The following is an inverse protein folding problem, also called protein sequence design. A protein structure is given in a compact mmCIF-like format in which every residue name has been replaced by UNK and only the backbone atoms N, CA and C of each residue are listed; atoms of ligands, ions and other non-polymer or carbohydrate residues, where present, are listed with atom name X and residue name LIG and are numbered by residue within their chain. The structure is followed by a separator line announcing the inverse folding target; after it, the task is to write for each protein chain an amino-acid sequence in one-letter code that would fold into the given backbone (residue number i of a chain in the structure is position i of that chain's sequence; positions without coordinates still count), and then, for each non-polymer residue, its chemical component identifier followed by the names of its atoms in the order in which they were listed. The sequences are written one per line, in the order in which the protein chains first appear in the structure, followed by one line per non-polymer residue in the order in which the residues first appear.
data_IF_087773083005
#
_entry.id   IF_087773083005
#
_cell.length_a   1.000
_cell.length_b   1.000
_cell.length_c   1.000
_cell.angle_alpha   90.00
_cell.angle_beta   90.00
_cell.angle_gamma   90.00
#
_symmetry.space_group_name_H-M   'P 1'
#
loop_
_entity.id
_entity.type
_entity.pdbx_description
1 polymer ?
#
# COMPACT_ATOMS: atom_id res chain seq x y z
N UNK A 1 6.44 8.50 8.99
CA UNK A 1 5.82 7.62 10.10
C UNK A 1 5.45 6.58 9.49
N UNK A 2 5.80 5.12 9.92
CA UNK A 2 5.49 3.90 8.57
C UNK A 2 4.25 3.69 9.15
N UNK A 3 3.29 3.36 8.27
CA UNK A 3 2.17 1.96 8.58
C UNK A 3 2.46 0.89 7.99
N UNK A 4 2.76 0.40 8.91
CA UNK A 4 2.49 -1.22 9.06
C UNK A 4 1.33 -1.63 8.39
N UNK A 5 1.49 -2.59 7.08
CA UNK A 5 0.31 -3.20 6.44
C UNK A 5 0.62 -4.78 6.14
N UNK A 6 0.29 -5.61 6.52
CA UNK A 6 -0.01 -7.04 6.36
C UNK A 6 -0.92 -7.46 5.43
N UNK A 7 -0.71 -8.03 4.57
CA UNK A 7 -1.38 -8.88 3.32
C UNK A 7 -1.14 -10.33 3.25
N UNK A 8 -1.66 -11.03 2.52
CA UNK A 8 -2.23 -12.52 2.63
C UNK A 8 -2.64 -12.52 0.91
N UNK A 9 -1.71 -13.73 0.11
CA UNK A 9 -1.82 -13.98 -1.12
C UNK A 9 -2.50 -15.12 -1.39
N UNK A 10 -3.06 -15.12 -2.25
CA UNK A 10 -4.60 -16.44 -2.70
C UNK A 10 -4.36 -16.74 -3.88
N UNK A 11 -4.44 -17.97 -3.91
CA UNK A 11 -4.50 -18.11 -6.02
C UNK A 11 -5.67 -18.54 -6.11
N UNK A 12 -6.35 -17.43 -6.45
CA UNK A 12 -8.38 -17.54 -6.56
C UNK A 12 -8.65 -16.29 -6.63
N UNK A 13 -9.36 -16.37 -7.92
CA UNK A 13 -9.98 -15.10 -8.60
C UNK A 13 -11.30 -14.38 -7.52
N UNK A 14 -11.35 -13.91 -7.42
CA UNK A 14 -12.75 -13.21 -6.90
C UNK A 14 -14.01 -13.06 -8.10
N UNK A 15 -13.03 -12.41 -9.56
CA UNK A 15 -14.07 -11.88 -10.40
C UNK A 15 -13.77 -10.72 -10.79
N UNK A 16 -14.09 -10.02 -9.73
CA UNK A 16 -14.27 -8.58 -9.22
C UNK A 16 -13.27 -8.33 -7.78
N UNK A 17 -12.76 -7.03 -7.95
CA UNK A 17 -12.10 -6.23 -6.54
C UNK A 17 -13.36 -5.99 -5.65
N UNK A 18 -13.27 -6.06 -4.73
CA UNK A 18 -14.07 -5.77 -3.38
C UNK A 18 -12.74 -4.90 -2.53
N UNK A 19 -13.94 -3.69 -2.08
CA UNK A 19 -13.17 -2.66 -1.11
C UNK A 19 -14.56 -2.27 -0.54
N UNK A 20 -13.96 -2.12 0.91
CA UNK A 20 -14.36 -1.05 1.99
C UNK A 20 -13.32 -0.01 2.49
N UNK A 21 -13.36 1.20 2.20
CA UNK A 21 -12.65 2.43 2.68
C UNK A 21 -12.90 3.13 3.70
N UNK A 22 -13.49 2.39 4.53
CA UNK A 22 -13.71 2.91 5.72
C UNK A 22 -12.55 2.54 6.68
N UNK A 23 -11.69 3.85 7.39
CA UNK A 23 -10.15 3.50 8.01
C UNK A 23 -10.19 3.11 8.73
N UNK A 24 -11.13 2.64 9.85
CA UNK A 24 -11.86 2.00 10.85
C UNK A 24 -11.57 -0.15 10.09
N UNK A 25 -12.73 0.14 9.17
CA UNK A 25 -12.64 -1.03 8.35
C UNK A 25 -11.68 -2.12 7.46
N UNK A 26 -10.67 -1.19 6.73
CA UNK A 26 -10.23 -1.35 5.71
C UNK A 26 -9.85 -3.08 5.55
N UNK A 27 -10.72 -3.20 4.32
CA UNK A 27 -10.33 -4.46 3.53
C UNK A 27 -10.76 -4.45 2.28
N UNK A 28 -10.18 -5.28 1.53
CA UNK A 28 -9.75 -5.19 -0.15
C UNK A 28 -9.55 -6.51 -0.17
N UNK A 29 -10.49 -7.07 -1.63
CA UNK A 29 -9.60 -7.82 -2.44
C UNK A 29 -9.10 -7.22 -3.72
N UNK A 30 -8.00 -7.29 -4.36
CA UNK A 30 -7.20 -7.24 -5.22
C UNK A 30 -6.34 -7.96 -6.22
N UNK A 31 -7.23 -8.27 -7.04
CA UNK A 31 -7.19 -9.66 -7.95
C UNK A 31 -5.74 -9.12 -9.15
N UNK A 32 -4.53 -9.38 -9.11
CA UNK A 32 -3.46 -9.37 -9.95
C UNK A 32 -3.95 -9.96 -11.14
N UNK A 33 -2.64 -10.20 -12.21
CA UNK A 33 -2.50 -11.24 -13.04
C UNK A 33 -1.70 -12.58 -12.38
N UNK A 34 -1.33 -12.91 -11.61
CA UNK A 34 -0.47 -13.73 -10.99
C UNK A 34 -1.36 -14.59 -9.28
N UNK A 35 -1.48 -13.69 -8.68
CA UNK A 35 -1.95 -13.58 -7.18
C UNK A 35 -3.56 -12.88 -7.05
N UNK A 36 -4.45 -13.44 -6.45
CA UNK A 36 -5.27 -11.99 -5.31
C UNK A 36 -4.66 -11.45 -4.35
N UNK A 37 -4.51 -10.49 -3.93
CA UNK A 37 -4.26 -9.69 -2.57
C UNK A 37 -4.98 -9.33 -1.90
N UNK A 38 -5.07 -10.24 -0.85
CA UNK A 38 -6.21 -9.96 0.59
C UNK A 38 -5.49 -8.94 1.59
N UNK A 39 -5.98 -7.95 1.80
CA UNK A 39 -5.83 -7.25 3.14
C UNK A 39 -6.46 -5.87 3.31
N UNK A 40 -6.18 -5.32 4.57
CA UNK A 40 -5.13 -5.31 5.38
C UNK A 40 -4.89 -4.41 6.47
N UNK A 41 -3.97 -4.22 7.01
CA UNK A 41 -3.90 -3.99 8.23
C UNK A 41 -3.04 -2.51 7.98
N UNK A 42 -3.53 -1.17 8.69
CA UNK A 42 -2.78 -0.13 8.95
C UNK A 42 -2.45 0.78 9.82
N UNK A 43 -1.25 0.23 10.83
CA UNK A 43 -0.66 0.47 12.03
C UNK A 43 0.22 1.32 12.01
N UNK A 44 -0.23 2.48 12.89
CA UNK A 44 0.37 3.69 12.64
C UNK A 44 1.78 3.68 13.74
N UNK A 45 2.98 4.15 13.09
CA UNK A 45 4.39 4.22 14.12
C UNK A 45 4.52 2.72 14.23
N UNK A 46 4.49 1.71 13.95
CA UNK A 46 5.06 -0.24 13.62
C UNK A 46 5.13 -0.28 12.69
N UNK A 47 6.90 -0.26 13.13
CA UNK A 47 8.24 -0.89 12.62
C UNK A 47 8.24 -1.93 12.12
N UNK A 48 7.53 -3.07 13.13
CA UNK A 48 7.93 -4.80 13.00
C UNK A 48 7.26 -5.12 11.43
N UNK A 49 8.55 -5.78 11.25
CA UNK A 49 8.22 -6.60 9.75
C UNK A 49 8.00 -8.25 9.80
N UNK A 50 7.49 -8.42 11.34
CA UNK A 50 7.27 -10.11 11.54
C UNK A 50 5.69 -10.28 11.13
N UNK A 51 5.18 -11.30 10.55
CA UNK A 51 4.00 -11.67 10.34
C UNK A 51 3.42 -11.89 11.63
N UNK A 52 1.83 -11.07 12.01
CA UNK A 52 1.58 -11.47 13.31
C UNK A 52 0.03 -12.01 12.97
N UNK A 53 -0.31 -13.66 13.91
CA UNK A 53 -1.54 -14.35 14.03
C UNK A 53 -2.63 -13.45 13.98
N UNK A 54 -2.29 -12.42 14.31
CA UNK A 54 -3.84 -11.86 14.91
C UNK A 54 -4.18 -11.03 13.78
N UNK A 55 -3.43 -10.51 13.18
CA UNK A 55 -3.44 -9.45 11.55
C UNK A 55 -4.24 -10.47 10.97
N UNK A 56 -3.02 -11.55 10.66
CA UNK A 56 -3.66 -12.69 10.07
C UNK A 56 -4.84 -12.98 9.57
N UNK A 57 -5.83 -13.55 11.10
CA UNK A 57 -7.12 -13.76 11.34
C UNK A 57 -7.83 -12.44 10.77
N UNK A 58 -7.29 -11.56 11.60
CA UNK A 58 -7.95 -9.87 10.93
C UNK A 58 -8.88 -9.77 9.89
N UNK A 59 -7.71 -10.29 8.49
CA UNK A 59 -7.65 -10.14 7.59
C UNK A 59 -8.56 -10.77 7.00
N UNK A 60 -8.40 -12.05 7.56
CA UNK A 60 -9.18 -13.05 6.94
C UNK A 60 -10.66 -12.95 7.00
N UNK A 61 -10.99 -12.94 8.52
CA UNK A 61 -12.35 -12.67 9.19
C UNK A 61 -13.08 -11.41 8.26
N UNK A 62 -12.64 -10.41 8.43
CA UNK A 62 -13.57 -9.38 7.27
C UNK A 62 -12.99 -9.88 5.57
N UNK A 63 -12.04 -9.96 5.13
CA UNK A 63 -12.14 -10.73 3.78
C UNK A 63 -13.19 -11.62 3.63
N UNK A 64 -13.95 -12.76 4.23
CA UNK A 64 -14.86 -13.41 4.16
C UNK A 64 -16.09 -12.90 4.12
N UNK A 65 -16.21 -11.81 5.80
CA UNK A 65 -17.71 -11.47 5.08
C UNK A 65 -17.68 -10.47 3.94
N UNK A 66 -17.00 -10.00 2.72
CA UNK A 66 -16.97 -9.71 1.74
C UNK A 66 -17.25 -10.80 0.41
N UNK A 67 -16.31 -11.74 0.80
CA UNK A 67 -16.35 -12.58 -0.14
C UNK A 67 -16.57 -14.03 0.04
N UNK A 68 -17.70 -14.31 0.55
CA UNK A 68 -17.87 -15.68 1.61
C UNK A 68 -17.38 -16.87 1.00
N UNK A 69 -17.28 -17.33 -0.81
CA UNK A 69 -16.45 -17.66 -1.55
C UNK A 69 -15.59 -18.03 -1.71
N UNK A 70 -14.28 -17.37 -0.76
CA UNK A 70 -13.25 -17.34 -0.34
C UNK A 70 -12.41 -18.89 0.02
N UNK A 71 -11.83 -19.66 -0.59
CA UNK A 71 -11.27 -21.18 -0.25
C UNK A 71 -9.55 -20.53 0.17
N UNK A 72 -9.80 -21.16 1.64
CA UNK A 72 -8.26 -20.89 2.25
C UNK A 72 -7.10 -21.49 2.26
N UNK A 73 -7.61 -22.60 1.06
CA UNK A 73 -6.60 -24.09 1.05
C UNK A 73 -6.05 -23.44 -0.15
N UNK A 74 -6.18 -22.27 -0.89
CA UNK A 74 -5.46 -21.74 -2.22
C UNK A 74 -4.35 -20.30 -1.64
N UNK A 75 -4.39 -20.38 -0.14
CA UNK A 75 -3.48 -19.24 0.07
C UNK A 75 -2.20 -19.73 -0.11
N UNK A 76 -1.23 -18.86 -0.84
CA UNK A 76 0.07 -19.12 -1.21
C UNK A 76 0.98 -18.59 -0.69
N UNK A 77 0.96 -17.57 0.32
CA UNK A 77 1.88 -16.46 1.15
C UNK A 77 1.06 -15.78 1.91
N UNK A 78 2.25 -14.72 2.65
CA UNK A 78 1.93 -13.70 2.98
C UNK A 78 2.96 -12.51 3.27
N UNK A 79 3.08 -11.19 3.01
CA UNK A 79 3.75 -10.30 3.41
C UNK A 79 3.26 -8.95 4.21
N UNK A 80 4.74 -8.29 4.82
CA UNK A 80 4.19 -7.17 5.59
C UNK A 80 5.26 -5.98 4.40
N UNK A 81 4.53 -4.85 4.81
CA UNK A 81 5.18 -3.39 4.37
C UNK A 81 5.06 -2.33 5.10
N UNK A 82 5.97 -1.63 4.84
CA UNK A 82 6.03 -0.20 5.52
C UNK A 82 5.86 0.70 4.62
N UNK A 83 3.96 1.51 5.11
CA UNK A 83 3.88 2.51 4.26
C UNK A 83 4.40 3.42 4.16
N UNK A 84 5.65 4.52 3.20
CA UNK A 84 6.51 5.81 3.80
C UNK A 84 4.91 7.20 4.08
N UNK A 85 4.71 7.15 5.69
CA UNK A 85 3.50 8.30 5.80
C UNK A 85 4.19 9.42 5.65
N UNK A 86 3.01 10.86 5.47
CA UNK A 86 3.22 12.00 5.78
C UNK A 86 1.92 12.37 5.43
N UNK A 87 2.05 13.90 6.52
CA UNK A 87 0.52 14.22 6.27
C UNK A 87 0.55 14.94 4.67
N UNK A 88 1.31 14.81 3.72
CA UNK A 88 1.29 15.50 2.81
C UNK A 88 2.51 14.87 1.84
N UNK A 89 2.30 14.88 0.67
CA UNK A 89 3.75 13.72 -0.72
C UNK A 89 4.61 15.14 -0.62
N UNK A 90 5.96 15.13 -0.15
CA UNK A 90 7.00 16.38 -0.49
C UNK A 90 7.53 15.84 -2.05
N UNK A 91 6.99 17.15 -2.96
CA UNK A 91 7.26 16.77 -4.25
C UNK A 91 7.67 18.81 -4.84
N UNK A 92 9.10 18.72 -4.53
CA UNK A 92 9.07 19.96 -4.22
C UNK A 92 10.96 20.34 -4.56
N UNK A 93 11.48 21.50 -4.80
CA UNK A 93 13.02 21.68 -5.00
C UNK A 93 13.89 22.59 -3.64
N UNK A 94 14.56 21.86 -3.79
CA UNK A 94 15.48 22.74 -2.06
C UNK A 94 17.00 22.50 -2.91
N UNK A 95 17.34 23.86 -2.66
CA UNK A 95 19.01 23.99 -2.54
C UNK A 95 19.61 23.33 -1.53
N UNK A 96 20.66 22.08 -1.72
CA UNK A 96 21.24 21.94 -0.25
C UNK A 96 22.90 22.56 -0.94
N UNK A 97 23.38 24.00 -0.34
CA UNK A 97 24.63 24.22 -1.31
C UNK A 97 24.40 24.40 -2.35
N UNK A 98 24.95 24.28 -3.40
CA UNK A 98 24.79 24.82 -5.08
C UNK A 98 24.11 23.51 -5.65
N UNK A 99 24.17 22.21 -4.67
CA UNK A 99 23.26 21.42 -5.51
C UNK A 99 21.43 21.78 -5.13
N UNK A 100 20.84 21.65 -6.13
CA UNK A 100 19.33 21.16 -6.47
C UNK A 100 19.18 20.23 -6.15
N UNK A 101 18.16 19.68 -5.40
CA UNK A 101 17.70 18.15 -5.16
C UNK A 101 16.20 18.50 -5.36
N UNK A 102 15.84 17.32 -5.85
CA UNK A 102 14.37 17.05 -5.97
C UNK A 102 13.31 16.10 -5.32
N UNK A 103 13.18 16.24 -4.42
CA UNK A 103 12.06 15.09 -3.53
C UNK A 103 11.31 14.97 -3.79
N UNK A 104 10.87 14.06 -3.75
CA UNK A 104 9.33 13.09 -4.30
C UNK A 104 9.35 11.74 -3.23
N UNK A 105 9.19 12.00 -2.13
CA UNK A 105 8.77 11.28 -0.96
C UNK A 105 7.66 11.65 -0.15
N UNK A 106 7.40 10.44 0.37
CA UNK A 106 5.86 10.24 1.69
C UNK A 106 4.45 9.99 1.05
N UNK A 107 4.46 8.96 -0.06
CA UNK A 107 3.15 8.68 -0.55
C UNK A 107 2.07 7.82 0.63
N UNK A 108 2.88 7.12 1.36
CA UNK A 108 1.78 6.53 2.22
C UNK A 108 1.28 5.20 1.58
N UNK A 109 -0.09 4.83 1.51
CA UNK A 109 -0.35 4.00 1.06
C UNK A 109 -0.89 4.10 -0.75
N UNK A 110 -0.78 5.32 -1.13
CA UNK A 110 -1.13 6.05 -2.43
C UNK A 110 0.11 6.20 -3.45
N UNK A 111 1.07 5.70 -3.11
CA UNK A 111 2.00 5.79 -4.24
C UNK A 111 1.98 5.43 -5.36
N UNK A 112 1.42 3.91 -5.64
CA UNK A 112 1.08 3.05 -6.76
C UNK A 112 0.45 4.02 -7.56
N UNK A 113 -0.99 4.99 -7.40
CA UNK A 113 -1.62 5.82 -7.63
C UNK A 113 -1.49 7.10 -8.10
N UNK A 114 -0.30 7.35 -7.27
CA UNK A 114 0.51 8.61 -7.61
C UNK A 114 1.28 8.76 -8.65
N UNK A 115 1.77 7.62 -8.71
CA UNK A 115 3.37 7.73 -9.14
C UNK A 115 3.48 8.01 -10.46
N UNK A 116 2.71 7.83 -11.74
CA UNK A 116 2.74 8.58 -12.98
C UNK A 116 3.05 10.19 -12.91
N UNK A 117 1.71 10.68 -11.83
CA UNK A 117 1.78 12.70 -11.78
C UNK A 117 2.94 12.83 -11.13
N UNK A 118 2.85 12.35 -9.79
CA UNK A 118 4.52 12.59 -8.93
C UNK A 118 5.84 12.50 -10.44
N UNK A 119 5.91 11.42 -11.16
CA UNK A 119 7.01 11.01 -11.87
C UNK A 119 7.12 12.56 -13.07
N UNK A 120 6.30 12.93 -13.67
CA UNK A 120 5.87 14.24 -14.68
C UNK A 120 6.23 15.34 -13.93
N UNK A 121 6.09 15.11 -12.42
CA UNK A 121 5.94 16.47 -11.89
C UNK A 121 7.87 16.49 -11.42
N UNK A 122 8.34 15.83 -11.08
CA UNK A 122 9.89 15.43 -11.26
C UNK A 122 10.38 15.77 -12.46
N UNK A 123 10.07 15.35 -13.26
CA UNK A 123 10.60 16.05 -14.85
C UNK A 123 10.65 17.31 -14.65
N UNK A 124 9.58 17.30 -14.66
CA UNK A 124 9.37 19.07 -15.34
C UNK A 124 10.20 19.99 -14.11
N UNK A 125 10.28 19.76 -13.20
CA UNK A 125 11.30 20.29 -11.94
C UNK A 125 12.96 20.47 -12.28
N UNK A 126 13.43 18.79 -12.47
CA UNK A 126 14.54 19.23 -13.14
C UNK A 126 14.77 19.87 -14.48
N UNK A 127 13.97 19.74 -15.14
CA UNK A 127 13.91 20.56 -16.78
C UNK A 127 14.05 21.97 -16.56
N UNK A 128 13.43 22.43 -15.15
CA UNK A 128 13.66 24.03 -15.24
C UNK A 128 14.89 24.19 -14.82
N UNK A 129 15.61 24.98 -15.60
CA UNK A 129 17.06 25.70 -15.58
C UNK A 129 16.81 27.04 -14.37
N UNK A 130 18.04 26.68 -13.46
CA UNK A 130 18.27 27.77 -12.44
C UNK A 130 18.34 29.11 -13.32
#
# INVERSE_FOLDING_TARGET
RPARGQIIFIDQDPGIGHFDQTPETLTYTIPRSDVTVLGGTAQIDDWGMDIRPEDYDLILSKVEALWPQLDRSKIVGEAVGLRPSRSEVRLEVEYIGEKKVVHNYGHGGAGVTLSWGCAEEVANLVSQSA
#
